data_IF_468188063372
#
_entry.id   IF_468188063372
#
_cell.length_a   1.000
_cell.length_b   1.000
_cell.length_c   1.000
_cell.angle_alpha   90.00
_cell.angle_beta   90.00
_cell.angle_gamma   90.00
#
_symmetry.space_group_name_H-M   'P 1'
#
loop_
_entity.id
_entity.type
_entity.pdbx_description
1 polymer ?
#
# COMPACT_ATOMS: atom_id res chain seq x y z
N UNK A 1 15.83 -4.78 16.35
CA UNK A 1 14.22 -3.77 16.03
C UNK A 1 14.43 -5.69 15.27
N UNK A 2 12.96 -5.88 15.19
CA UNK A 2 12.17 -6.43 14.58
C UNK A 2 11.85 -6.17 13.15
N UNK A 3 11.91 -7.36 12.26
CA UNK A 3 12.05 -6.91 10.88
C UNK A 3 10.63 -6.31 10.24
N UNK A 4 9.21 -6.66 10.98
CA UNK A 4 8.27 -5.46 11.04
C UNK A 4 8.35 -4.64 11.35
N UNK A 5 9.43 -3.94 11.94
CA UNK A 5 9.33 -2.77 12.56
C UNK A 5 9.81 -1.78 11.33
N UNK A 6 10.69 -2.54 10.66
CA UNK A 6 11.91 -1.91 9.69
C UNK A 6 11.08 -1.79 8.38
N UNK A 7 10.41 -2.96 7.71
CA UNK A 7 9.35 -3.10 6.95
C UNK A 7 8.38 -1.45 6.97
N UNK A 8 7.77 -1.69 8.43
CA UNK A 8 6.42 -0.90 8.76
C UNK A 8 7.10 1.07 8.26
N UNK A 9 8.46 1.00 8.76
CA UNK A 9 8.81 2.00 8.66
C UNK A 9 9.45 2.70 7.70
N UNK A 10 9.83 2.03 6.52
CA UNK A 10 9.79 1.99 5.36
C UNK A 10 8.64 2.16 4.59
N UNK A 11 7.60 1.58 4.84
CA UNK A 11 6.59 1.27 3.88
C UNK A 11 6.07 2.61 4.63
N UNK A 12 5.64 3.44 5.60
CA UNK A 12 5.26 4.97 6.14
C UNK A 12 6.03 6.21 6.02
N UNK A 13 7.45 5.66 5.46
CA UNK A 13 7.97 6.86 4.95
C UNK A 13 8.14 7.01 3.26
N UNK A 14 7.79 5.93 2.78
CA UNK A 14 7.17 5.85 1.33
C UNK A 14 6.12 6.39 0.90
N UNK A 15 4.88 6.33 2.16
CA UNK A 15 3.58 6.90 2.09
C UNK A 15 3.35 8.35 2.39
N UNK A 16 4.51 8.85 3.03
CA UNK A 16 4.27 10.53 3.56
C UNK A 16 5.39 10.80 1.85
N UNK A 17 6.01 10.42 1.53
CA UNK A 17 6.68 10.30 0.58
C UNK A 17 5.66 11.15 -0.53
N UNK A 18 5.09 10.09 -1.03
CA UNK A 18 3.41 9.86 -1.46
C UNK A 18 2.43 10.99 -1.45
N UNK A 19 2.29 11.05 -0.20
CA UNK A 19 1.55 12.03 0.38
C UNK A 19 1.97 13.88 -0.11
N UNK A 20 2.94 13.80 0.17
CA UNK A 20 3.54 15.31 -0.43
C UNK A 20 3.46 15.46 -1.73
N UNK A 21 3.68 14.37 -2.76
CA UNK A 21 3.36 14.76 -3.67
C UNK A 21 1.67 14.48 -4.48
N UNK A 22 0.76 13.60 -3.56
CA UNK A 22 -0.77 13.74 -3.79
C UNK A 22 -0.87 15.28 -3.41
N UNK A 23 -0.51 16.04 -2.20
CA UNK A 23 -0.70 17.04 -1.93
C UNK A 23 -0.33 18.24 -3.22
N UNK A 24 0.88 18.23 -3.77
CA UNK A 24 0.76 18.56 -4.96
C UNK A 24 0.10 18.58 -6.25
N UNK A 25 -0.08 17.19 -6.32
CA UNK A 25 -0.89 17.61 -7.53
C UNK A 25 -2.50 18.16 -6.84
N UNK A 26 -2.94 17.87 -5.93
CA UNK A 26 -4.32 18.17 -5.56
C UNK A 26 -4.27 19.82 -5.88
N UNK A 27 -2.92 20.43 -5.33
CA UNK A 27 -3.32 21.83 -5.65
C UNK A 27 -2.74 21.95 -6.86
N UNK A 28 -2.37 21.42 -7.43
CA UNK A 28 -2.46 21.93 -9.05
C UNK A 28 -3.70 21.52 -9.53
N UNK A 29 -4.64 20.74 -9.28
CA UNK A 29 -6.05 20.26 -9.35
C UNK A 29 -7.00 21.41 -9.05
N UNK A 30 -6.53 21.73 -7.93
CA UNK A 30 -7.74 22.76 -7.55
C UNK A 30 -7.21 23.98 -8.01
N UNK A 31 -6.33 24.32 -8.17
CA UNK A 31 -6.15 25.61 -9.14
C UNK A 31 -6.77 25.45 -10.79
N UNK A 32 -6.61 24.33 -11.10
CA UNK A 32 -7.06 23.88 -12.52
C UNK A 32 -8.99 24.56 -12.32
N UNK A 33 -9.25 23.90 -11.48
CA UNK A 33 -10.90 24.34 -11.04
C UNK A 33 -10.99 25.56 -11.14
N UNK A 34 -10.58 26.55 -10.27
CA UNK A 34 -10.52 28.09 -10.48
C UNK A 34 -10.15 28.78 -11.43
N UNK A 35 -9.27 28.29 -12.27
CA UNK A 35 -8.61 28.83 -13.31
C UNK A 35 -9.78 29.68 -14.50
N UNK A 36 -9.90 30.40 -15.07
CA UNK A 36 -10.38 31.15 -16.43
C UNK A 36 -10.18 30.32 -17.18
N UNK A 37 -9.45 29.62 -17.43
CA UNK A 37 -9.58 28.17 -18.61
C UNK A 37 -10.10 26.80 -18.49
N UNK A 38 -10.82 26.43 -19.34
CA UNK A 38 -11.80 25.06 -18.91
C UNK A 38 -10.34 24.11 -18.65
N UNK A 39 -10.24 23.04 -17.75
CA UNK A 39 -9.29 22.55 -17.62
C UNK A 39 -9.55 21.16 -18.70
N UNK A 40 -8.59 20.51 -19.36
CA UNK A 40 -8.55 19.31 -20.02
C UNK A 40 -9.17 17.94 -18.95
N UNK A 41 -10.59 17.81 -19.48
CA UNK A 41 -11.57 16.82 -18.63
C UNK A 41 -10.90 15.33 -18.54
N UNK A 42 -10.23 14.92 -19.31
CA UNK A 42 -8.97 13.51 -19.10
C UNK A 42 -8.32 14.03 -18.11
N UNK A 43 -7.13 15.09 -18.57
CA UNK A 43 -6.12 15.09 -17.70
C UNK A 43 -6.34 15.41 -16.14
N UNK A 44 -7.15 15.99 -15.70
CA UNK A 44 -7.67 16.54 -14.50
C UNK A 44 -8.48 15.07 -13.63
N UNK A 45 -9.38 14.59 -14.56
CA UNK A 45 -10.05 12.85 -14.28
C UNK A 45 -8.77 12.00 -13.72
N UNK A 46 -7.70 12.35 -14.57
CA UNK A 46 -6.72 11.17 -14.61
C UNK A 46 -6.05 11.59 -12.81
N UNK A 47 -5.21 12.85 -13.03
CA UNK A 47 -5.08 13.57 -11.33
C UNK A 47 -5.71 13.17 -9.99
N UNK A 48 -7.12 13.22 -10.67
CA UNK A 48 -8.09 13.12 -9.46
C UNK A 48 -8.32 11.67 -9.27
N UNK A 49 -8.17 10.57 -9.81
CA UNK A 49 -7.58 9.10 -10.02
C UNK A 49 -7.00 8.61 -9.29
N UNK A 50 -5.49 9.44 -9.54
CA UNK A 50 -4.49 9.05 -8.46
C UNK A 50 -4.44 9.50 -6.80
N UNK A 51 -5.00 10.63 -7.44
CA UNK A 51 -5.59 10.83 -5.63
C UNK A 51 -6.28 10.28 -4.87
N UNK A 52 -7.44 9.62 -5.62
CA UNK A 52 -8.97 8.43 -4.94
C UNK A 52 -8.22 7.45 -4.79
N UNK A 53 -7.21 7.07 -5.54
CA UNK A 53 -6.12 5.31 -5.25
C UNK A 53 -5.37 5.84 -4.05
N UNK A 54 -4.55 6.76 -4.18
CA UNK A 54 -3.84 6.79 -2.81
C UNK A 54 -4.26 6.81 -1.38
N UNK A 55 -5.68 7.59 -1.26
CA UNK A 55 -6.74 7.70 -0.31
C UNK A 55 -7.26 6.30 -0.08
N UNK A 56 -7.29 5.18 -1.22
CA UNK A 56 -8.01 3.69 -0.80
C UNK A 56 -6.49 3.53 -0.26
N UNK A 57 -5.78 3.21 -0.99
CA UNK A 57 -4.47 2.58 -0.23
C UNK A 57 -4.01 2.56 0.69
N UNK A 58 -4.18 3.43 1.45
CA UNK A 58 -3.92 4.80 2.61
C UNK A 58 -4.66 3.95 3.32
N UNK A 59 -5.88 3.88 3.69
CA UNK A 59 -7.40 3.63 4.14
C UNK A 59 -7.07 1.86 4.21
N UNK A 60 -7.15 1.60 2.87
CA UNK A 60 -6.60 -0.39 3.03
C UNK A 60 -5.70 -0.92 4.08
N UNK A 61 -4.28 0.23 4.39
CA UNK A 61 -2.90 -0.42 5.26
C UNK A 61 -3.61 0.10 6.99
N UNK A 62 -4.42 1.38 7.22
CA UNK A 62 -5.59 1.49 8.40
C UNK A 62 -5.58 0.17 8.72
N UNK A 63 -6.62 -0.26 7.86
CA UNK A 63 -7.30 -1.21 7.82
C UNK A 63 -6.60 -2.18 8.33
N UNK A 64 -5.25 -2.94 7.47
CA UNK A 64 -4.54 -3.92 7.35
C UNK A 64 -4.05 -3.74 9.39
N UNK A 65 -3.71 -2.37 9.60
CA UNK A 65 -3.00 -2.12 10.92
C UNK A 65 -3.89 -2.04 12.05
N UNK A 66 -5.25 -1.91 12.10
CA UNK A 66 -6.23 -2.03 12.93
C UNK A 66 -6.95 -3.34 13.33
N UNK A 67 -7.50 -4.03 11.92
CA UNK A 67 -8.23 -4.91 11.99
C UNK A 67 -7.23 -6.73 11.88
N UNK A 68 -5.97 -6.60 11.46
CA UNK A 68 -5.49 -7.61 11.47
C UNK A 68 -5.29 -8.46 10.31
N UNK A 69 -6.26 -7.70 9.48
CA UNK A 69 -6.66 -8.90 8.29
C UNK A 69 -5.70 -8.58 7.00
N UNK A 70 -5.10 -10.04 6.90
CA UNK A 70 -4.12 -10.43 5.88
C UNK A 70 -4.57 -9.88 4.50
N UNK A 71 -5.54 -10.25 4.43
CA UNK A 71 -6.49 -9.60 2.86
C UNK A 71 -6.55 -8.31 2.74
N UNK A 72 -6.41 -7.29 4.31
CA UNK A 72 -6.40 -6.00 3.72
C UNK A 72 -4.76 -5.64 2.89
N UNK A 73 -3.91 -6.34 2.76
CA UNK A 73 -2.48 -6.27 2.58
C UNK A 73 -2.36 -6.73 0.86
N UNK A 74 -3.39 -7.40 0.19
CA UNK A 74 -3.50 -7.69 -0.88
C UNK A 74 -4.34 -6.44 -1.54
N UNK A 75 -5.52 -6.25 -1.28
CA UNK A 75 -6.15 -5.39 -1.02
C UNK A 75 -5.18 -3.88 -1.67
N UNK A 76 -4.42 -3.17 -0.31
CA UNK A 76 -3.58 -2.10 -0.43
C UNK A 76 -2.62 -2.20 -1.89
N UNK A 77 -1.92 -3.40 -2.00
CA UNK A 77 -1.03 -3.78 -3.27
C UNK A 77 -1.85 -3.42 -4.64
N UNK A 78 -3.04 -3.91 -4.47
CA UNK A 78 -4.07 -3.94 -5.38
C UNK A 78 -4.27 -1.99 -6.23
N UNK A 79 -4.43 -1.77 -5.33
CA UNK A 79 -4.84 0.29 -5.48
C UNK A 79 -3.07 0.82 -5.40
N UNK A 80 -2.54 0.05 -5.26
CA UNK A 80 -0.67 0.61 -5.51
C UNK A 80 -0.65 0.29 -6.94
N UNK A 81 -1.11 -1.00 -7.51
CA UNK A 81 -0.51 -1.11 -8.35
C UNK A 81 -1.39 -0.58 -9.66
N UNK A 82 -2.68 -0.11 -9.12
CA UNK A 82 -3.59 1.07 -9.94
C UNK A 82 -3.12 1.97 -10.26
N UNK A 83 -2.38 2.90 -8.79
CA UNK A 83 -2.12 4.10 -8.68
C UNK A 83 -0.92 4.66 -9.74
N UNK A 84 -0.40 3.38 -9.85
CA UNK A 84 0.88 3.18 -10.71
C UNK A 84 0.46 3.46 -12.65
N UNK A 85 -1.13 2.60 -12.47
CA UNK A 85 -1.32 2.41 -14.00
C UNK A 85 -1.75 4.00 -14.25
N UNK A 86 -2.24 4.27 -13.01
CA UNK A 86 -3.07 5.62 -13.73
C UNK A 86 -2.16 6.96 -13.56
N UNK A 87 -0.78 6.60 -12.50
CA UNK A 87 0.21 7.69 -13.00
C UNK A 87 0.93 7.62 -14.40
N UNK A 88 0.72 6.54 -14.90
CA UNK A 88 1.29 6.53 -16.28
C UNK A 88 0.32 6.87 -17.32
N UNK A 89 -0.66 6.43 -17.36
CA UNK A 89 -1.84 6.86 -18.02
C UNK A 89 -2.13 8.42 -18.18
N UNK A 90 -1.41 9.56 -16.99
CA UNK A 90 -1.66 10.90 -16.72
C UNK A 90 -0.43 11.76 -17.41
N UNK A 91 0.76 10.33 -17.10
CA UNK A 91 2.06 11.55 -18.03
C UNK A 91 1.88 10.65 -19.52
N UNK A 92 1.39 9.95 -19.70
CA UNK A 92 0.73 9.93 -21.60
C UNK A 92 0.24 10.66 -22.21
N UNK A 93 -1.21 11.14 -21.37
CA UNK A 93 -1.75 12.28 -21.45
C UNK A 93 -1.52 13.46 -21.77
N UNK A 94 -0.77 13.87 -20.81
CA UNK A 94 0.20 15.53 -20.87
C UNK A 94 0.95 15.20 -22.08
N UNK A 95 1.95 14.02 -22.59
CA UNK A 95 2.87 14.15 -23.80
C UNK A 95 1.38 14.16 -25.07
N UNK A 96 0.79 13.41 -25.10
CA UNK A 96 -0.24 13.36 -26.19
C UNK A 96 -1.15 14.48 -26.59
N UNK A 97 -0.85 15.73 -25.75
CA UNK A 97 -1.23 16.83 -26.33
C UNK A 97 -0.29 18.07 -26.95
N UNK A 98 -0.70 18.43 -27.44
CA UNK A 98 0.33 19.65 -28.90
C UNK A 98 0.70 20.51 -27.04
N UNK A 99 1.86 21.21 -28.21
CA UNK A 99 2.63 21.83 -27.43
C UNK A 99 1.95 23.20 -27.73
N UNK A 100 2.26 24.36 -26.57
CA UNK A 100 1.39 25.69 -26.37
C UNK A 100 3.18 26.43 -26.37
N UNK A 101 3.34 27.19 -27.25
CA UNK A 101 4.51 27.92 -27.89
C UNK A 101 4.33 28.98 -27.03
N UNK A 102 3.19 29.76 -26.46
CA UNK A 102 2.73 31.08 -25.64
C UNK A 102 3.72 30.53 -24.44
N UNK A 103 4.23 31.67 -23.35
CA UNK A 103 4.32 31.59 -21.95
C UNK A 103 2.91 31.71 -21.50
N UNK A 104 2.80 30.36 -20.86
CA UNK A 104 1.46 30.31 -20.13
C UNK A 104 2.01 30.23 -18.32
N UNK A 105 1.47 31.20 -17.88
CA UNK A 105 1.20 31.64 -16.23
C UNK A 105 0.63 30.54 -15.32
N UNK A 106 1.10 29.24 -14.46
CA UNK A 106 0.39 28.37 -13.65
C UNK A 106 -0.51 29.40 -13.00
N UNK A 107 -0.75 30.58 -12.98
CA UNK A 107 -1.86 31.48 -11.81
C UNK A 107 -3.06 31.27 -13.18
N UNK A 108 -2.84 31.19 -13.98
CA UNK A 108 -3.95 31.68 -15.40
C UNK A 108 -4.25 29.87 -15.88
N UNK A 109 -3.72 28.69 -16.23
CA UNK A 109 -4.11 27.38 -16.87
C UNK A 109 -2.99 26.44 -16.20
N UNK A 110 -3.10 26.26 -15.04
CA UNK A 110 -2.14 25.23 -14.51
C UNK A 110 -2.16 23.84 -15.49
N UNK A 111 -2.62 23.21 -15.77
CA UNK A 111 -2.56 22.00 -16.22
C UNK A 111 -1.87 22.24 -17.89
N UNK A 112 -2.07 23.57 -18.37
CA UNK A 112 -1.14 24.04 -19.90
C UNK A 112 -0.08 24.22 -19.47
N UNK A 113 -0.11 24.84 -18.20
CA UNK A 113 1.04 24.93 -18.06
C UNK A 113 2.46 23.48 -17.46
N UNK A 114 1.29 22.99 -16.78
CA UNK A 114 1.96 21.07 -17.04
C UNK A 114 2.81 20.95 -18.31
N UNK A 115 1.42 20.55 -19.07
CA UNK A 115 1.56 20.19 -20.51
C UNK A 115 2.82 20.96 -21.28
N UNK A 116 2.94 22.38 -20.69
CA UNK A 116 4.44 23.04 -21.61
C UNK A 116 5.29 22.35 -20.90
N UNK A 117 5.57 22.34 -19.37
CA UNK A 117 6.70 21.73 -18.44
C UNK A 117 6.97 19.91 -18.42
N UNK A 118 6.37 19.57 -19.25
CA UNK A 118 6.51 18.36 -19.55
C UNK A 118 6.97 16.90 -18.46
N UNK A 119 8.77 17.53 -18.52
CA UNK A 119 9.66 17.37 -17.58
C UNK A 119 8.88 16.52 -16.00
N UNK A 120 8.06 17.85 -15.84
CA UNK A 120 7.78 17.97 -14.58
C UNK A 120 7.07 16.47 -13.93
N UNK A 121 5.93 16.16 -15.08
CA UNK A 121 5.55 14.88 -15.17
C UNK A 121 6.85 13.86 -14.93
N UNK A 122 7.69 13.70 -15.97
CA UNK A 122 8.35 13.02 -16.32
C UNK A 122 9.30 12.16 -14.86
N UNK A 123 9.39 13.40 -14.17
CA UNK A 123 10.75 13.26 -12.37
C UNK A 123 9.58 12.84 -11.63
N UNK A 124 8.58 13.28 -11.82
CA UNK A 124 7.34 12.98 -10.41
C UNK A 124 7.16 11.06 -10.71
N UNK A 125 6.68 10.70 -12.11
CA UNK A 125 6.55 9.26 -12.77
C UNK A 125 7.71 8.79 -12.23
N UNK A 126 9.32 9.32 -12.42
CA UNK A 126 10.44 8.59 -12.50
C UNK A 126 10.86 8.75 -10.72
N UNK A 127 9.96 9.38 -9.48
CA UNK A 127 10.17 9.32 -8.17
C UNK A 127 9.24 8.34 -7.79
N UNK A 128 8.19 8.21 -8.24
CA UNK A 128 6.63 7.82 -7.60
C UNK A 128 6.89 6.18 -8.49
N UNK A 129 7.01 5.57 -9.34
CA UNK A 129 7.60 4.34 -9.78
C UNK A 129 8.32 3.22 -9.02
N UNK A 130 9.47 3.97 -8.70
CA UNK A 130 10.36 3.21 -7.78
C UNK A 130 9.71 3.34 -6.29
N UNK A 131 9.20 4.52 -5.49
CA UNK A 131 8.90 4.43 -4.88
C UNK A 131 7.70 3.47 -4.65
N UNK A 132 6.49 3.21 -5.56
CA UNK A 132 5.50 2.31 -5.37
C UNK A 132 6.05 0.69 -5.18
N UNK A 133 7.02 0.79 -5.98
CA UNK A 133 7.83 -0.63 -6.15
C UNK A 133 7.85 -1.09 -4.70
N UNK A 134 9.04 0.08 -3.69
CA UNK A 134 9.27 -0.38 -2.18
C UNK A 134 8.03 -0.15 -1.70
N UNK A 135 6.80 -0.07 -1.54
CA UNK A 135 5.32 0.36 -0.97
C UNK A 135 5.05 -1.07 -1.24
N UNK A 136 4.90 -1.74 -2.20
CA UNK A 136 4.46 -3.16 -2.99
C UNK A 136 5.50 -4.06 -2.09
N UNK A 137 6.72 -4.02 -1.93
CA UNK A 137 7.80 -5.13 -1.56
C UNK A 137 7.38 -4.75 0.11
N UNK A 138 7.63 -3.55 0.88
CA UNK A 138 7.27 -3.52 2.01
C UNK A 138 5.87 -4.47 2.86
N UNK A 139 4.86 -4.10 2.01
CA UNK A 139 3.51 -4.26 2.03
C UNK A 139 3.76 -5.79 2.20
N UNK A 140 4.47 -6.59 1.16
CA UNK A 140 4.01 -8.04 1.28
C UNK A 140 5.03 -8.78 2.25
N UNK A 141 5.99 -8.14 2.25
CA UNK A 141 7.15 -8.19 3.50
C UNK A 141 6.55 -8.00 5.03
N UNK A 142 5.70 -7.19 5.44
CA UNK A 142 4.69 -6.93 6.27
C UNK A 142 3.48 -7.60 6.25
N UNK A 143 2.55 -8.40 5.82
CA UNK A 143 1.72 -9.47 5.38
C UNK A 143 2.47 -10.77 5.77
N UNK A 144 3.77 -11.19 5.12
CA UNK A 144 4.13 -12.20 5.31
C UNK A 144 4.70 -12.47 7.00
N UNK A 145 5.20 -11.22 7.33
CA UNK A 145 5.71 -11.49 9.00
C UNK A 145 4.27 -11.70 9.69
N UNK A 146 3.43 -11.19 9.49
CA UNK A 146 1.83 -11.23 10.01
C UNK A 146 1.28 -12.57 10.00
N UNK A 147 1.04 -13.56 8.77
CA UNK A 147 0.82 -14.78 8.73
C UNK A 147 2.23 -15.66 9.41
N UNK A 148 3.08 -15.40 9.48
CA UNK A 148 3.85 -16.74 10.29
C UNK A 148 4.15 -16.53 11.40
N UNK A 149 3.57 -15.17 12.35
CA UNK A 149 3.51 -14.71 13.56
C UNK A 149 1.99 -15.40 14.00
N UNK A 150 0.91 -15.24 13.30
CA UNK A 150 -0.23 -15.67 13.60
C UNK A 150 -0.84 -17.45 13.62
N UNK A 151 0.23 -18.18 12.36
CA UNK A 151 0.57 -19.32 12.11
C UNK A 151 1.17 -19.69 13.57
N UNK A 152 2.03 -19.34 14.15
CA UNK A 152 2.82 -19.84 15.20
C UNK A 152 1.75 -20.23 16.64
N UNK A 153 1.05 -19.02 16.61
CA UNK A 153 -0.11 -19.10 17.54
C UNK A 153 -1.15 -20.84 17.21
N UNK A 154 -1.77 -20.72 15.97
CA UNK A 154 -2.40 -21.53 15.72
C UNK A 154 -2.16 -23.37 15.64
N UNK A 155 -0.47 -23.32 15.55
CA UNK A 155 0.46 -24.42 15.51
C UNK A 155 0.26 -24.84 17.29
N UNK A 156 0.44 -24.09 18.22
CA UNK A 156 0.55 -24.28 19.45
C UNK A 156 -0.58 -24.23 20.11
N UNK A 157 -2.29 -24.18 19.57
CA UNK A 157 -2.90 -24.72 19.79
C UNK A 157 -3.25 -25.64 19.25
N UNK A 158 -2.84 -25.97 18.33
CA UNK A 158 -3.36 -27.38 17.36
C UNK A 158 -2.40 -29.06 17.74
N UNK A 159 -1.03 -28.23 18.08
CA UNK A 159 -0.06 -28.82 19.47
C UNK A 159 -0.56 -29.04 20.63
N UNK A 160 -1.20 -28.22 21.51
CA UNK A 160 -1.80 -28.08 23.12
C UNK A 160 -3.03 -29.44 22.79
N UNK A 161 -3.97 -29.16 21.71
CA UNK A 161 -5.21 -29.99 21.20
C UNK A 161 -4.79 -31.29 21.34
N UNK A 162 -3.43 -31.33 20.47
CA UNK A 162 -2.98 -33.03 20.27
C UNK A 162 -2.22 -33.47 21.37
N UNK A 163 -1.77 -32.57 22.02
CA UNK A 163 -1.44 -33.32 23.16
C UNK A 163 -2.25 -33.73 24.37
N UNK A 164 -3.26 -32.65 24.45
CA UNK A 164 -4.36 -33.29 25.67
C UNK A 164 -4.66 -34.08 24.62
N UNK A 165 -5.30 -34.77 23.97
CA UNK A 165 -5.77 -35.94 23.13
C UNK A 165 -4.33 -37.10 23.17
N UNK A 166 -3.58 -36.73 23.42
CA UNK A 166 -2.58 -37.90 23.69
C UNK A 166 -2.39 -38.11 25.06
N UNK A 167 -2.77 -37.48 26.07
CA UNK A 167 -2.88 -37.22 27.45
C UNK A 167 -4.61 -38.11 27.74
N UNK A 168 -5.18 -37.84 26.82
CA UNK A 168 -6.56 -38.61 26.92
C UNK A 168 -7.20 -40.09 26.39
N UNK A 169 -5.76 -40.74 25.95
CA UNK A 169 -6.05 -42.20 25.31
C UNK A 169 -5.91 -42.85 26.51
N UNK A 170 -6.43 -44.19 26.89
CA UNK A 170 -6.78 -44.85 27.68
C UNK A 170 -5.12 -45.91 28.06
N UNK A 171 -4.03 -45.74 27.08
CA UNK A 171 -2.87 -46.31 27.14
C UNK A 171 -2.08 -45.13 28.29
N UNK A 172 -2.71 -43.91 28.35
CA UNK A 172 -1.37 -43.15 29.19
C UNK A 172 -1.57 -43.38 30.56
N UNK A 173 -3.16 -43.80 31.14
CA UNK A 173 -3.18 -44.17 32.52
C UNK A 173 -2.22 -45.63 32.97
N UNK A 174 -2.83 -46.36 32.23
CA UNK A 174 -2.04 -47.88 32.57
C UNK A 174 -0.15 -47.65 32.71
N UNK A 175 0.59 -46.57 32.06
CA UNK A 175 1.73 -46.55 32.41
C UNK A 175 2.14 -45.79 33.97
N UNK A 176 1.22 -44.93 34.03
CA UNK A 176 1.26 -44.26 35.91
C UNK A 176 0.81 -45.45 36.61
N UNK A 177 -0.06 -46.27 36.58
CA UNK A 177 -0.34 -47.50 37.19
C UNK A 177 0.60 -48.52 37.14
N UNK A 178 1.16 -49.11 36.81
CA UNK A 178 2.66 -49.90 36.51
C UNK A 178 3.62 -48.89 36.47
N UNK A 179 3.82 -48.05 36.83
CA UNK A 179 5.22 -47.26 37.86
C UNK A 179 5.03 -47.31 39.12
N UNK A 180 3.21 -47.26 39.55
CA UNK A 180 2.98 -47.27 41.01
C UNK A 180 3.62 -48.35 41.26
N UNK A 181 2.81 -49.44 40.84
CA UNK A 181 3.29 -50.80 40.92
C UNK A 181 4.68 -51.40 40.90
N UNK A 182 5.23 -51.06 40.88
CA UNK A 182 7.08 -50.93 41.05
C UNK A 182 7.67 -50.50 42.00
N UNK A 183 7.00 -49.67 42.94
CA UNK A 183 7.51 -49.12 44.39
C UNK A 183 6.76 -49.91 45.35
N UNK A 184 6.40 -51.02 45.25
CA UNK A 184 5.72 -52.35 46.32
C UNK A 184 6.77 -52.72 45.67
#
# INVERSE_FOLDING_TARGET
>A
MSAGKIFKSIYSGCLFINFVIILLIGFVVVRAIIATTVPPFFITFTLCAVMSLFVAATTSYVLLSCSDRPSMAVVAIIFTIAEILVTIIAVISIFATRRFEAYILFSRAPIEWLQNRRWIAVVAAAILIPLHAVQIFALANLANAKITVDGSDGDDERSAYAHARRKATPYHNNKEMLSNLKRF
#
